data_IF_931296139643
#
_entry.id   IF_931296139643
#
_cell.length_a   1.000
_cell.length_b   1.000
_cell.length_c   1.000
_cell.angle_alpha   90.00
_cell.angle_beta   90.00
_cell.angle_gamma   90.00
#
_symmetry.space_group_name_H-M   'P 1'
#
loop_
_entity.id
_entity.type
_entity.pdbx_description
1 polymer ?
#
# COMPACT_ATOMS: atom_id res chain seq x y z
N UNK A 1 2.21 58.47 31.86
CA UNK A 1 2.26 56.65 31.50
C UNK A 1 2.35 56.28 29.91
N UNK A 2 3.64 56.24 29.25
CA UNK A 2 3.73 55.86 28.24
C UNK A 2 4.10 54.12 28.04
N UNK A 3 3.08 53.40 26.79
CA UNK A 3 2.98 52.17 26.77
C UNK A 3 3.60 52.21 25.58
N UNK A 4 5.30 51.18 25.70
CA UNK A 4 6.29 50.69 24.58
C UNK A 4 5.46 49.48 24.31
N UNK A 5 5.41 49.46 22.90
CA UNK A 5 4.87 48.13 22.12
C UNK A 5 6.50 47.30 21.60
N UNK A 6 6.68 46.33 22.18
CA UNK A 6 8.04 45.68 21.67
C UNK A 6 7.38 44.70 20.41
N UNK A 7 8.20 44.88 19.17
CA UNK A 7 7.59 43.27 18.61
C UNK A 7 8.59 42.39 18.36
N UNK A 8 7.53 41.40 18.07
CA UNK A 8 8.31 39.63 18.44
C UNK A 8 9.47 39.68 17.34
N UNK A 9 10.12 38.74 18.30
CA UNK A 9 11.36 38.42 17.37
C UNK A 9 11.42 37.12 16.56
N UNK A 10 12.03 37.14 15.06
CA UNK A 10 11.83 36.57 14.29
C UNK A 10 12.87 35.66 14.25
N UNK A 11 13.25 34.82 15.62
CA UNK A 11 14.33 33.79 15.86
C UNK A 11 14.05 32.21 15.25
N UNK A 12 12.59 32.07 15.35
CA UNK A 12 12.24 30.24 15.74
C UNK A 12 12.01 29.83 14.04
N UNK A 13 11.56 30.44 13.40
CA UNK A 13 11.54 30.08 11.67
C UNK A 13 13.23 29.06 10.59
N UNK A 14 14.02 29.36 11.54
CA UNK A 14 15.50 29.31 11.09
C UNK A 14 15.68 28.02 11.54
N UNK A 15 15.41 27.41 12.95
CA UNK A 15 15.50 25.79 13.35
C UNK A 15 14.70 24.61 12.49
N UNK A 16 13.56 25.27 11.94
CA UNK A 16 12.49 24.22 11.98
C UNK A 16 13.02 24.07 9.78
N UNK A 17 13.41 24.91 8.94
CA UNK A 17 13.70 24.63 7.99
C UNK A 17 14.72 24.34 7.83
N UNK A 18 16.28 24.17 8.72
CA UNK A 18 17.19 23.60 8.52
C UNK A 18 17.00 22.08 9.11
N UNK A 19 16.07 21.37 9.57
CA UNK A 19 15.96 20.05 10.48
C UNK A 19 15.13 19.32 9.33
N UNK A 20 14.03 19.92 8.48
CA UNK A 20 13.89 19.46 7.08
C UNK A 20 14.42 18.85 6.36
N UNK A 21 15.45 19.88 5.84
CA UNK A 21 16.25 20.13 4.90
C UNK A 21 17.65 18.61 5.08
N UNK A 22 17.82 18.81 6.44
CA UNK A 22 18.70 17.57 6.86
C UNK A 22 18.16 15.95 6.65
N UNK A 23 16.78 16.09 7.14
CA UNK A 23 16.51 14.53 6.87
C UNK A 23 15.92 14.46 5.39
N UNK A 24 15.54 15.49 4.46
CA UNK A 24 15.72 14.95 3.19
C UNK A 24 16.99 14.64 2.71
N UNK A 25 18.07 15.81 2.64
CA UNK A 25 19.43 15.58 2.23
C UNK A 25 19.75 13.90 2.87
N UNK A 26 19.72 13.62 3.88
CA UNK A 26 20.10 11.83 4.35
C UNK A 26 18.98 11.12 3.41
N UNK A 27 17.99 11.27 3.06
CA UNK A 27 17.03 10.55 2.34
C UNK A 27 17.54 10.28 1.09
N UNK A 28 17.94 11.24 0.73
CA UNK A 28 18.15 11.30 -0.60
C UNK A 28 19.40 10.85 -1.51
N UNK A 29 20.49 10.79 -0.02
CA UNK A 29 21.43 10.37 0.22
C UNK A 29 21.69 8.76 0.37
N UNK A 30 20.67 8.73 0.92
CA UNK A 30 20.92 6.90 1.25
C UNK A 30 20.09 6.52 -0.07
N UNK A 31 18.97 6.96 -1.03
CA UNK A 31 18.57 6.35 -2.59
C UNK A 31 19.78 6.34 -3.36
N UNK A 32 20.45 7.54 -3.54
CA UNK A 32 21.28 7.50 -4.53
C UNK A 32 23.00 6.62 -3.95
N UNK A 33 23.38 6.46 -2.59
CA UNK A 33 24.45 5.57 -1.78
C UNK A 33 23.98 4.14 -2.78
N UNK A 34 22.88 3.21 -2.75
CA UNK A 34 22.09 2.41 -3.13
C UNK A 34 22.34 1.77 -4.90
N UNK A 35 22.30 2.68 -5.32
CA UNK A 35 22.57 3.00 -6.90
C UNK A 35 23.92 2.78 -7.13
N UNK A 36 24.88 3.51 -6.43
CA UNK A 36 26.37 3.63 -6.36
C UNK A 36 27.20 2.38 -6.18
N UNK A 37 27.02 1.37 -5.72
CA UNK A 37 27.75 0.15 -4.52
C UNK A 37 27.36 -1.05 -5.74
N UNK A 38 27.17 -0.99 -7.11
CA UNK A 38 27.15 -1.45 -8.16
C UNK A 38 27.18 -3.13 -7.57
N UNK A 39 26.70 -4.04 -6.94
CA UNK A 39 26.64 -5.09 -6.73
C UNK A 39 26.12 -6.15 -7.86
N UNK A 40 27.06 -6.46 -8.74
CA UNK A 40 26.49 -8.00 -9.72
C UNK A 40 25.53 -8.71 -9.39
N UNK A 41 24.67 -8.75 -9.10
CA UNK A 41 23.75 -9.90 -8.51
C UNK A 41 23.55 -10.96 -9.82
N UNK A 42 24.47 -12.02 -9.93
CA UNK A 42 24.29 -12.71 -11.04
C UNK A 42 22.74 -13.21 -11.82
N UNK A 43 22.57 -12.79 -13.57
CA UNK A 43 21.37 -13.46 -13.65
C UNK A 43 21.02 -14.60 -13.44
N UNK A 44 19.68 -14.66 -12.47
CA UNK A 44 18.46 -15.44 -12.34
C UNK A 44 17.72 -15.40 -13.89
N UNK A 45 17.50 -16.58 -14.21
CA UNK A 45 16.57 -16.84 -15.89
C UNK A 45 15.15 -17.31 -14.70
N UNK A 46 14.42 -16.36 -16.03
CA UNK A 46 13.32 -16.82 -16.23
C UNK A 46 12.28 -17.62 -15.21
N UNK A 47 11.45 -17.00 -14.60
CA UNK A 47 10.65 -17.73 -13.53
C UNK A 47 9.09 -17.87 -14.13
N UNK A 48 8.90 -18.30 -15.76
CA UNK A 48 7.90 -18.77 -16.35
C UNK A 48 7.23 -19.73 -15.52
N UNK A 49 8.21 -20.52 -14.96
CA UNK A 49 7.11 -22.14 -15.05
C UNK A 49 6.89 -22.13 -13.54
N UNK A 50 6.50 -21.08 -12.13
CA UNK A 50 6.45 -21.04 -10.90
C UNK A 50 4.87 -21.37 -11.05
N UNK A 51 4.25 -20.88 -11.69
CA UNK A 51 2.58 -20.25 -11.92
C UNK A 51 2.13 -22.21 -12.40
N UNK A 52 2.87 -22.85 -12.43
CA UNK A 52 2.22 -24.48 -12.94
C UNK A 52 2.37 -25.50 -11.78
N UNK A 53 2.42 -25.40 -10.98
CA UNK A 53 2.87 -26.30 -9.80
C UNK A 53 1.52 -26.81 -8.11
N UNK A 54 0.24 -26.23 -8.94
CA UNK A 54 -0.72 -26.03 -7.95
C UNK A 54 -1.55 -27.40 -8.64
N UNK A 55 -0.80 -28.19 -8.90
CA UNK A 55 -1.33 -30.10 -9.02
C UNK A 55 -1.10 -30.99 -8.09
N UNK A 56 -1.82 -31.71 -7.45
CA UNK A 56 -1.57 -33.43 -7.01
C UNK A 56 -0.45 -33.78 -7.51
N UNK A 57 -0.12 -34.17 -5.87
CA UNK A 57 0.44 -36.32 -6.02
C UNK A 57 -0.15 -36.37 -4.40
N UNK A 58 -0.68 -36.78 -4.07
CA UNK A 58 -0.80 -37.51 -2.87
C UNK A 58 0.62 -38.83 -2.61
N UNK A 59 0.86 -39.07 -1.05
CA UNK A 59 1.05 -40.31 -1.30
C UNK A 59 0.66 -40.81 0.14
N UNK A 60 0.25 -42.33 0.53
CA UNK A 60 -0.75 -42.97 1.31
C UNK A 60 0.29 -43.22 2.53
N UNK A 61 -0.20 -43.09 3.85
CA UNK A 61 -0.31 -43.77 4.57
C UNK A 61 1.53 -44.37 5.76
N UNK A 62 1.61 -43.91 6.39
CA UNK A 62 1.80 -45.00 7.53
C UNK A 62 2.99 -44.40 8.84
N UNK A 63 2.14 -43.80 10.08
CA UNK A 63 3.29 -43.64 11.19
C UNK A 63 2.41 -43.26 12.28
N UNK A 64 1.59 -44.01 13.12
CA UNK A 64 1.03 -43.46 14.22
C UNK A 64 1.86 -43.05 15.33
N UNK A 65 0.91 -41.56 14.91
CA UNK A 65 1.75 -40.59 16.33
C UNK A 65 0.60 -40.37 17.21
N UNK A 66 0.31 -40.38 18.14
CA UNK A 66 -0.46 -40.08 18.58
C UNK A 66 -0.25 -38.53 19.66
N UNK A 67 -1.15 -37.55 18.85
CA UNK A 67 -0.90 -35.82 20.01
C UNK A 67 -1.47 -36.09 20.57
N UNK A 68 -0.79 -35.71 22.59
CA UNK A 68 -1.32 -34.64 23.33
C UNK A 68 -3.06 -33.96 22.93
N UNK A 69 -3.68 -34.15 24.11
CA UNK A 69 -5.22 -33.87 23.94
C UNK A 69 -4.90 -32.60 23.30
N UNK A 70 -5.65 -31.85 23.26
CA UNK A 70 -5.89 -30.39 22.52
C UNK A 70 -6.34 -29.46 22.86
N UNK A 71 -5.50 -28.50 23.98
CA UNK A 71 -5.87 -27.79 24.59
C UNK A 71 -7.15 -26.64 23.80
N UNK A 72 -8.04 -26.73 24.91
CA UNK A 72 -9.28 -25.95 24.06
C UNK A 72 -9.37 -24.71 23.44
N UNK A 73 -9.45 -24.55 21.85
CA UNK A 73 -9.56 -23.74 20.96
C UNK A 73 -10.90 -23.11 21.61
N UNK A 74 -10.64 -21.59 21.82
CA UNK A 74 -11.45 -20.66 22.16
C UNK A 74 -12.16 -20.36 20.95
N UNK A 75 -13.30 -20.92 20.21
CA UNK A 75 -14.27 -20.59 18.87
C UNK A 75 -15.16 -19.52 19.59
N UNK A 76 -14.77 -18.85 20.10
CA UNK A 76 -15.26 -17.16 20.40
C UNK A 76 -15.46 -16.52 18.86
N UNK A 77 -16.88 -16.62 18.33
CA UNK A 77 -17.02 -15.51 17.41
C UNK A 77 -15.89 -14.31 16.88
N UNK A 78 -15.60 -14.34 16.13
CA UNK A 78 -14.74 -12.86 16.18
C UNK A 78 -15.95 -11.83 15.33
N UNK A 79 -16.04 -10.82 16.16
CA UNK A 79 -17.11 -10.06 15.79
C UNK A 79 -16.90 -8.84 14.06
N UNK A 80 -17.16 -8.67 13.71
CA UNK A 80 -17.03 -7.98 12.03
C UNK A 80 -16.30 -6.57 12.70
N UNK A 81 -15.47 -6.06 12.57
CA UNK A 81 -14.79 -4.47 13.08
C UNK A 81 -15.01 -4.12 11.81
N UNK A 82 -16.36 -3.18 12.16
CA UNK A 82 -17.04 -1.91 11.13
C UNK A 82 -15.39 -0.71 11.66
N UNK A 83 -15.23 -0.60 10.59
CA UNK A 83 -14.25 1.01 11.27
C UNK A 83 -14.76 1.87 10.56
N UNK A 84 -15.11 2.91 11.49
CA UNK A 84 -16.01 3.81 11.10
C UNK A 84 -15.72 4.83 9.86
N UNK A 85 -16.41 5.04 9.15
CA UNK A 85 -16.18 5.32 7.53
C UNK A 85 -15.88 7.27 7.73
N UNK A 86 -14.54 7.63 7.07
CA UNK A 86 -14.28 8.84 7.67
C UNK A 86 -15.41 9.66 6.31
N UNK A 87 -16.29 10.70 6.84
CA UNK A 87 -16.61 11.55 6.01
C UNK A 87 -15.62 12.59 5.05
N UNK A 88 -14.78 12.91 5.27
CA UNK A 88 -13.62 13.94 4.75
C UNK A 88 -12.88 13.66 3.70
N UNK A 89 -12.44 14.12 2.70
CA UNK A 89 -10.76 13.44 2.05
C UNK A 89 -9.99 13.70 3.12
N UNK A 90 -8.82 12.63 2.72
CA UNK A 90 -7.11 12.69 3.16
C UNK A 90 -6.75 14.04 2.34
N UNK A 91 -6.00 14.41 3.34
CA UNK A 91 -5.58 15.82 3.37
C UNK A 91 -3.79 15.32 1.52
N UNK A 92 -3.49 14.32 2.01
CA UNK A 92 -2.78 14.20 1.00
C UNK A 92 -3.39 14.11 -0.53
N UNK A 93 -5.05 13.78 -0.87
CA UNK A 93 -5.47 13.73 -1.63
C UNK A 93 -5.52 15.50 -1.74
N UNK A 94 -6.21 15.69 -0.76
CA UNK A 94 -6.46 17.41 -1.06
C UNK A 94 -5.30 18.15 -1.53
N UNK A 95 -3.83 17.74 -1.76
CA UNK A 95 -3.09 18.17 -1.68
C UNK A 95 -2.84 18.50 -3.29
N UNK A 96 -3.20 17.09 -4.05
CA UNK A 96 -2.62 16.48 -4.82
C UNK A 96 -3.49 17.00 -5.98
N UNK A 97 -4.41 17.16 -5.38
CA UNK A 97 -5.70 17.87 -6.10
C UNK A 97 -5.96 19.17 -6.73
N UNK A 98 -5.49 20.06 -5.80
CA UNK A 98 -5.04 21.70 -5.98
C UNK A 98 -4.07 21.57 -7.62
N UNK A 99 -3.29 20.48 -7.38
CA UNK A 99 -2.34 20.78 -9.09
C UNK A 99 -2.97 19.80 -10.08
N UNK A 100 -4.63 19.65 -10.09
CA UNK A 100 -5.00 19.58 -11.48
C UNK A 100 -4.57 20.89 -12.05
N UNK A 101 -4.37 20.61 -13.40
CA UNK A 101 -4.36 21.95 -14.35
C UNK A 101 -6.03 22.32 -14.64
N UNK A 102 -6.41 23.44 -14.99
CA UNK A 102 -7.43 23.81 -15.51
C UNK A 102 -7.86 23.32 -16.97
N UNK A 103 -6.69 23.42 -17.79
CA UNK A 103 -6.98 23.27 -19.02
C UNK A 103 -5.72 22.37 -19.48
N UNK A 104 -6.35 21.68 -20.46
CA UNK A 104 -5.49 20.30 -20.93
C UNK A 104 -5.73 19.15 -19.80
N UNK A 105 -6.50 18.61 -19.18
CA UNK A 105 -6.65 17.73 -17.78
C UNK A 105 -6.26 16.30 -18.59
N UNK A 106 -5.32 15.99 -18.14
CA UNK A 106 -5.20 14.34 -18.55
C UNK A 106 -6.25 13.37 -18.00
N UNK A 107 -6.50 12.10 -18.72
CA UNK A 107 -7.05 10.99 -18.39
C UNK A 107 -6.48 10.54 -16.82
N UNK A 108 -7.63 10.14 -16.23
CA UNK A 108 -7.10 9.62 -14.98
C UNK A 108 -6.88 7.84 -15.18
N UNK A 109 -5.58 7.57 -14.70
CA UNK A 109 -5.51 6.15 -14.43
C UNK A 109 -5.75 5.31 -13.35
N UNK A 110 -5.63 4.31 -12.72
CA UNK A 110 -5.59 3.75 -12.02
C UNK A 110 -4.58 2.72 -11.65
N UNK A 111 -3.41 2.93 -10.77
CA UNK A 111 -2.43 1.73 -10.56
C UNK A 111 -2.77 0.98 -9.35
N UNK A 112 -2.30 -0.10 -9.64
CA UNK A 112 -3.49 -1.65 -8.43
C UNK A 112 -1.86 -1.45 -7.83
N UNK A 113 -2.01 -1.12 -6.92
CA UNK A 113 -0.50 -1.40 -5.74
C UNK A 113 -0.87 -2.55 -4.73
N UNK A 114 -1.53 -3.52 -5.28
CA UNK A 114 -1.97 -4.63 -4.88
C UNK A 114 -2.89 -4.12 -3.27
N UNK A 115 -3.56 -3.40 -3.01
CA UNK A 115 -4.15 -3.12 -2.13
C UNK A 115 -5.80 -2.40 -2.66
N UNK A 116 -6.27 -3.11 -2.28
CA UNK A 116 -7.98 -3.20 -2.63
C UNK A 116 -8.06 -2.93 -4.11
N UNK A 117 -7.55 -3.58 -4.75
CA UNK A 117 -7.30 -3.50 -6.62
C UNK A 117 -8.39 -4.34 -6.69
N UNK A 118 -9.11 -5.93 -6.23
CA UNK A 118 -10.03 -6.50 -6.71
C UNK A 118 -11.13 -5.40 -6.55
N UNK A 119 -11.58 -4.78 -5.52
CA UNK A 119 -12.69 -3.64 -5.09
C UNK A 119 -12.77 -2.76 -6.23
N UNK A 120 -11.37 -2.19 -6.77
CA UNK A 120 -10.97 -0.84 -7.56
C UNK A 120 -11.65 -1.23 -8.72
N UNK A 121 -11.09 -2.17 -9.31
CA UNK A 121 -11.01 -3.11 -10.72
C UNK A 121 -12.50 -3.48 -11.16
N UNK A 122 -13.04 -3.76 -10.23
CA UNK A 122 -14.72 -4.14 -10.31
C UNK A 122 -14.99 -2.64 -10.84
N UNK A 123 -14.87 -1.42 -9.67
CA UNK A 123 -15.54 -0.11 -9.98
C UNK A 123 -15.34 0.02 -11.38
N UNK A 124 -14.46 -0.03 -11.98
CA UNK A 124 -13.37 0.09 -13.19
C UNK A 124 -13.98 -1.12 -14.41
N UNK A 125 -14.12 -1.53 -14.18
CA UNK A 125 -14.71 -2.62 -14.99
C UNK A 125 -16.05 -2.63 -15.34
N UNK A 126 -17.07 -2.49 -14.26
CA UNK A 126 -18.89 -2.82 -14.88
C UNK A 126 -19.01 -1.23 -15.53
N UNK A 127 -19.72 -1.61 -16.12
CA UNK A 127 -20.58 -0.26 -17.19
C UNK A 127 -21.10 0.22 -16.36
N UNK A 128 -21.30 1.55 -16.63
CA UNK A 128 -20.75 2.58 -17.49
C UNK A 128 -19.18 3.26 -17.57
N UNK A 129 -18.99 3.06 -16.69
CA UNK A 129 -17.55 3.43 -15.88
C UNK A 129 -16.49 2.79 -16.36
N UNK A 130 -15.75 2.93 -17.60
CA UNK A 130 -14.90 2.61 -18.00
C UNK A 130 -13.79 3.33 -17.93
N UNK A 131 -13.40 3.95 -17.49
CA UNK A 131 -12.47 4.76 -16.92
C UNK A 131 -11.25 4.14 -15.98
N UNK A 132 -10.04 4.88 -16.68
CA UNK A 132 -8.55 3.87 -16.06
C UNK A 132 -8.36 2.72 -17.04
N UNK A 133 -8.84 2.43 -17.72
CA UNK A 133 -8.43 1.42 -18.49
C UNK A 133 -8.50 1.62 -19.90
N UNK A 134 -7.25 1.61 -20.28
CA UNK A 134 -7.04 1.42 -21.82
C UNK A 134 -7.00 -0.29 -22.63
N UNK A 135 -8.10 -0.50 -23.02
CA UNK A 135 -8.04 -2.16 -23.22
C UNK A 135 -6.92 -2.23 -24.70
N UNK A 136 -6.85 -1.22 -25.74
CA UNK A 136 -5.59 -1.34 -26.38
C UNK A 136 -4.30 -1.23 -25.65
N UNK A 137 -3.97 -0.97 -24.97
CA UNK A 137 -2.62 -0.61 -24.52
C UNK A 137 -1.56 -2.04 -23.69
N UNK A 138 -1.55 -2.53 -24.22
CA UNK A 138 -0.80 -4.16 -24.36
C UNK A 138 0.17 -3.73 -23.37
N UNK A 139 -0.04 -5.19 -22.18
CA UNK A 139 0.83 -4.99 -20.74
C UNK A 139 -0.15 -4.70 -19.15
N UNK A 140 -0.93 -4.12 -19.68
CA UNK A 140 -2.00 -3.76 -18.56
C UNK A 140 -1.91 -5.19 -17.60
N UNK A 141 -0.81 -5.09 -16.77
CA UNK A 141 -0.46 -5.81 -15.90
C UNK A 141 -0.66 -4.91 -14.81
N UNK A 142 -1.92 -5.00 -14.30
CA UNK A 142 -2.32 -4.19 -12.59
C UNK A 142 -1.04 -4.50 -11.72
N UNK A 143 -0.60 -5.43 -11.98
CA UNK A 143 0.64 -5.56 -10.74
C UNK A 143 1.99 -4.47 -11.11
N UNK A 144 1.96 -4.20 -12.39
CA UNK A 144 3.78 -3.27 -12.45
C UNK A 144 3.64 -2.18 -11.53
N UNK A 145 4.43 -2.08 -10.77
CA UNK A 145 5.25 -0.78 -10.17
C UNK A 145 5.51 0.27 -10.94
N UNK A 146 5.01 1.41 -10.73
CA UNK A 146 4.62 2.90 -11.64
C UNK A 146 6.45 2.90 -12.15
N UNK A 147 7.88 2.64 -11.68
CA UNK A 147 8.94 2.78 -11.69
C UNK A 147 9.16 2.38 -12.91
N UNK A 148 8.44 0.66 -13.33
CA UNK A 148 8.62 -0.05 -14.50
C UNK A 148 8.04 0.57 -15.80
N UNK A 149 7.05 1.93 -16.34
CA UNK A 149 6.69 2.69 -16.37
C UNK A 149 7.49 3.62 -17.60
N UNK A 150 7.45 3.42 -18.88
CA UNK A 150 7.88 4.14 -19.92
C UNK A 150 7.50 5.77 -19.17
N UNK A 151 8.80 6.37 -19.31
CA UNK A 151 8.35 7.99 -19.02
C UNK A 151 7.13 8.64 -20.14
N UNK A 152 7.46 8.19 -21.31
CA UNK A 152 6.17 8.82 -22.03
C UNK A 152 4.82 8.40 -21.39
N UNK A 153 5.16 7.21 -20.79
CA UNK A 153 3.66 6.76 -20.53
C UNK A 153 3.20 7.23 -19.19
N UNK A 154 4.12 7.52 -18.14
CA UNK A 154 3.82 8.27 -17.25
C UNK A 154 3.32 9.51 -17.35
N UNK A 155 3.86 10.05 -18.33
CA UNK A 155 3.14 11.50 -18.54
C UNK A 155 2.30 11.89 -19.41
N UNK A 156 2.07 10.62 -20.15
CA UNK A 156 0.34 10.71 -20.75
C UNK A 156 -1.07 10.74 -20.20
N UNK A 157 -0.83 10.79 -18.87
CA UNK A 157 -1.71 10.22 -17.55
C UNK A 157 -1.92 10.88 -16.45
N UNK A 158 -2.63 11.23 -15.70
CA UNK A 158 -2.71 11.67 -14.05
C UNK A 158 -2.91 10.12 -13.94
N UNK A 159 -2.34 10.26 -12.38
CA UNK A 159 -2.64 8.75 -11.91
C UNK A 159 -3.30 8.64 -10.42
N UNK A 160 -3.53 7.62 -10.26
CA UNK A 160 -4.21 7.62 -8.55
C UNK A 160 -3.69 5.62 -8.08
N UNK A 161 -3.65 5.84 -6.74
CA UNK A 161 -2.92 4.13 -6.42
C UNK A 161 -3.94 4.41 -4.76
N UNK A 162 -4.03 3.20 -3.91
CA UNK A 162 -4.53 3.12 -2.94
C UNK A 162 -3.32 3.04 -2.10
N UNK A 163 -3.01 3.65 -1.08
CA UNK A 163 -2.73 2.91 0.47
C UNK A 163 -3.01 2.53 1.28
N UNK A 164 -2.50 1.58 1.98
CA UNK A 164 -3.34 1.28 3.57
C UNK A 164 -2.49 1.32 4.27
N UNK A 165 -2.47 1.16 5.28
CA UNK A 165 -1.66 1.14 6.96
C UNK A 165 -1.11 -0.17 6.64
N UNK A 166 0.58 -0.23 6.72
CA UNK A 166 1.44 -0.84 6.77
C UNK A 166 1.07 -2.33 7.55
N UNK A 167 0.66 -2.58 9.16
CA UNK A 167 0.58 -3.35 9.40
C UNK A 167 -0.82 -3.90 9.06
N UNK A 168 -1.94 -3.04 9.12
CA UNK A 168 -3.03 -3.69 8.61
C UNK A 168 -3.46 -4.31 7.00
N UNK A 169 -2.14 -3.79 6.18
CA UNK A 169 -1.95 -4.20 4.47
C UNK A 169 -1.39 -5.98 4.88
N UNK A 170 -0.64 -6.01 6.12
CA UNK A 170 -0.43 -7.43 6.01
C UNK A 170 -1.20 -8.50 6.62
N UNK A 171 -1.85 -7.82 7.68
CA UNK A 171 -3.16 -8.35 7.98
C UNK A 171 -4.47 -8.90 6.89
N UNK A 172 -4.68 -8.33 6.65
CA UNK A 172 -5.34 -8.19 4.79
C UNK A 172 -4.72 -9.13 3.87
N UNK A 173 -3.61 -9.28 3.85
CA UNK A 173 -2.77 -9.92 2.57
C UNK A 173 -2.78 -11.78 3.01
N UNK A 174 -2.42 -11.69 4.90
CA UNK A 174 -2.76 -12.39 5.79
C UNK A 174 -3.85 -13.35 5.31
N UNK A 175 -4.63 -12.67 5.93
CA UNK A 175 -6.29 -13.38 5.61
C UNK A 175 -6.53 -13.80 4.00
N UNK A 176 -6.00 -12.98 2.95
CA UNK A 176 -6.36 -13.29 1.44
C UNK A 176 -5.51 -14.77 0.91
N UNK A 177 -4.09 -15.03 1.62
CA UNK A 177 -3.36 -16.01 1.22
C UNK A 177 -3.29 -17.63 2.25
N UNK A 178 -4.03 -16.82 3.34
CA UNK A 178 -3.89 -18.06 4.52
C UNK A 178 -4.86 -19.09 4.82
N UNK A 179 -6.09 -18.39 3.42
CA UNK A 179 -7.80 -18.77 3.65
C UNK A 179 -8.28 -20.54 4.00
N UNK A 180 -7.18 -20.91 4.32
CA UNK A 180 -7.16 -22.77 4.61
C UNK A 180 -6.44 -23.05 5.73
N UNK A 181 -5.50 -22.32 6.44
CA UNK A 181 -4.53 -22.71 7.35
C UNK A 181 -4.99 -22.55 9.13
N UNK A 182 -5.25 -23.30 9.72
CA UNK A 182 -5.23 -22.99 11.24
C UNK A 182 -3.79 -22.74 11.73
N UNK A 183 -3.12 -21.69 11.09
CA UNK A 183 -2.00 -21.55 12.18
C UNK A 183 -2.51 -21.39 13.80
N UNK A 184 -1.20 -20.94 14.79
CA UNK A 184 -1.12 -20.63 16.21
C UNK A 184 -0.74 -19.48 15.94
N UNK A 185 -0.94 -18.85 16.94
CA UNK A 185 -0.19 -17.23 16.82
C UNK A 185 1.45 -16.58 16.15
N UNK A 186 2.05 -18.12 16.92
CA UNK A 186 3.45 -18.12 16.77
C UNK A 186 3.91 -18.66 15.01
N UNK A 187 3.06 -19.52 14.63
CA UNK A 187 2.95 -19.70 13.07
C UNK A 187 2.46 -18.78 12.36
N UNK A 188 1.55 -18.01 12.34
CA UNK A 188 1.48 -16.83 11.94
C UNK A 188 2.59 -15.22 11.99
N UNK A 189 3.07 -15.38 13.58
CA UNK A 189 4.79 -14.34 12.81
C UNK A 189 5.51 -15.04 12.10
N UNK A 190 5.81 -16.08 12.55
CA UNK A 190 6.66 -16.98 11.91
C UNK A 190 6.60 -16.84 10.14
N UNK A 191 5.28 -16.80 9.48
CA UNK A 191 4.86 -16.79 8.23
C UNK A 191 5.30 -15.10 8.11
N UNK A 192 4.82 -14.48 8.81
CA UNK A 192 5.26 -12.74 8.87
C UNK A 192 6.59 -12.47 8.16
N UNK A 193 7.41 -13.35 9.30
CA UNK A 193 8.51 -12.89 9.10
C UNK A 193 9.05 -13.22 8.31
N UNK A 194 8.61 -14.93 7.63
CA UNK A 194 9.44 -15.40 6.21
C UNK A 194 9.07 -14.31 5.16
N UNK A 195 8.08 -13.75 5.16
CA UNK A 195 7.65 -12.96 3.88
C UNK A 195 8.15 -11.78 4.03
N UNK A 196 8.24 -10.99 5.37
CA UNK A 196 9.01 -9.84 4.97
C UNK A 196 10.63 -10.09 5.18
N UNK A 197 11.29 -11.18 4.93
CA UNK A 197 12.61 -11.74 4.87
C UNK A 197 12.62 -12.18 3.57
N UNK A 198 11.57 -13.05 2.83
CA UNK A 198 11.25 -13.48 1.69
C UNK A 198 11.27 -11.70 0.46
N UNK A 199 10.72 -10.99 0.90
CA UNK A 199 9.81 -9.50 0.11
C UNK A 199 11.49 -9.15 -0.36
N UNK A 200 11.65 -9.83 -1.49
CA UNK A 200 12.46 -8.87 -2.79
C UNK A 200 11.63 -7.79 -3.04
N UNK A 201 12.25 -6.77 -3.76
CA UNK A 201 10.97 -5.44 -3.94
C UNK A 201 10.11 -5.64 -5.33
N UNK A 202 9.73 -7.42 -5.16
CA UNK A 202 8.92 -7.09 -6.73
C UNK A 202 7.33 -8.18 -5.85
N UNK A 203 6.35 -7.89 -5.89
CA UNK A 203 4.94 -8.75 -5.07
C UNK A 203 4.17 -8.23 -4.03
N UNK A 204 2.99 -8.88 -3.87
CA UNK A 204 1.89 -8.04 -2.87
C UNK A 204 2.04 -7.25 -1.99
N UNK A 205 3.99 -7.37 -1.53
CA UNK A 205 4.03 -6.78 -0.41
C UNK A 205 5.39 -6.19 -0.90
N UNK A 206 5.12 -5.53 -1.79
CA UNK A 206 6.40 -4.38 -2.23
C UNK A 206 5.75 -3.10 -1.50
N UNK A 207 7.09 -2.17 -0.90
CA UNK A 207 6.74 -1.17 -0.67
C UNK A 207 5.68 0.01 -1.49
N UNK A 208 4.92 0.87 -0.75
CA UNK A 208 4.04 1.21 -1.65
C UNK A 208 4.59 2.60 -2.06
N UNK A 209 6.08 3.03 -1.90
CA UNK A 209 6.62 4.07 -2.15
C UNK A 209 7.39 3.90 -3.30
N UNK A 210 7.60 2.76 -3.41
CA UNK A 210 7.83 2.27 -5.00
C UNK A 210 6.98 2.58 -6.17
N UNK A 211 5.61 3.00 -5.35
CA UNK A 211 4.96 2.90 -6.93
C UNK A 211 4.65 4.87 -7.11
N UNK A 212 5.48 5.35 -6.26
CA UNK A 212 5.58 6.68 -6.43
C UNK A 212 6.63 7.08 -7.22
N UNK A 213 6.14 8.18 -8.69
CA UNK A 213 7.32 8.72 -9.64
C UNK A 213 8.31 9.72 -8.65
N UNK A 214 9.63 9.35 -9.66
CA UNK A 214 10.51 10.67 -8.66
C UNK A 214 10.23 12.08 -9.23
N UNK A 215 9.67 11.82 -10.59
CA UNK A 215 9.01 12.98 -11.28
C UNK A 215 8.30 13.83 -10.88
N UNK A 216 8.57 14.93 -10.62
CA UNK A 216 7.01 15.94 -10.05
C UNK A 216 6.83 16.48 -10.87
N UNK A 217 6.80 16.14 -12.04
CA UNK A 217 5.76 16.70 -13.08
C UNK A 217 4.80 15.51 -13.66
N UNK A 218 4.91 14.28 -12.60
CA UNK A 218 4.02 13.15 -12.78
C UNK A 218 3.01 13.99 -12.00
N UNK A 219 1.65 13.68 -11.87
CA UNK A 219 0.65 13.59 -10.93
C UNK A 219 0.24 12.55 -10.57
N UNK A 220 0.38 12.59 -9.43
CA UNK A 220 -0.47 11.06 -8.75
C UNK A 220 -0.99 11.75 -8.14
N UNK A 221 -2.43 10.99 -7.07
CA UNK A 221 -3.23 11.53 -6.67
C UNK A 221 -2.91 9.74 -5.00
N UNK A 222 -2.85 9.73 -4.31
CA UNK A 222 -2.75 9.10 -3.41
C UNK A 222 -4.27 8.55 -2.42
N UNK A 223 -4.61 7.98 -2.46
CA UNK A 223 -5.99 7.30 -2.03
C UNK A 223 -5.66 6.64 -0.53
N UNK A 224 -6.01 6.57 0.23
CA UNK A 224 -5.92 5.72 1.69
C UNK A 224 -7.17 4.94 1.61
N UNK A 225 -7.09 3.84 1.78
CA UNK A 225 -7.96 2.61 1.76
C UNK A 225 -8.91 2.93 3.22
N UNK A 226 -8.38 2.82 4.25
CA UNK A 226 -9.46 3.83 5.19
C UNK A 226 -10.36 5.18 4.77
N UNK A 227 -10.35 5.66 3.94
CA UNK A 227 -10.77 6.74 3.49
C UNK A 227 -11.33 6.91 2.11
N UNK A 228 -11.46 5.43 1.86
CA UNK A 228 -11.51 5.02 0.03
C UNK A 228 -13.11 5.94 -0.28
N UNK A 229 -13.85 5.75 0.34
CA UNK A 229 -14.78 6.07 -0.06
C UNK A 229 -14.91 7.60 -0.33
N UNK A 230 -14.85 8.61 0.78
CA UNK A 230 -14.30 9.87 1.14
C UNK A 230 -13.58 10.33 -0.32
N UNK A 231 -12.52 9.71 -0.46
CA UNK A 231 -11.63 9.77 -1.32
C UNK A 231 -11.88 10.02 -2.39
N UNK A 232 -12.50 8.66 -3.38
CA UNK A 232 -13.05 8.72 -4.00
C UNK A 232 -14.28 9.78 -4.38
N UNK A 233 -14.93 9.67 -3.80
CA UNK A 233 -16.16 10.80 -3.76
C UNK A 233 -15.52 12.63 -4.33
N UNK A 234 -14.46 12.43 -3.74
CA UNK A 234 -13.95 13.71 -4.15
C UNK A 234 -12.86 13.55 -4.98
N UNK A 235 -12.13 12.86 -5.59
CA UNK A 235 -11.23 12.48 -6.55
C UNK A 235 -12.16 12.19 -8.15
N UNK A 236 -12.85 11.75 -8.20
CA UNK A 236 -13.47 10.73 -9.56
C UNK A 236 -14.84 12.45 -10.47
N UNK A 237 -15.19 13.27 -9.41
CA UNK A 237 -15.63 13.84 -10.35
C UNK A 237 -14.91 15.56 -10.61
N UNK A 238 -13.81 15.20 -9.99
CA UNK A 238 -12.63 16.52 -10.30
C UNK A 238 -12.08 15.88 -12.08
N UNK A 239 -12.12 14.21 -12.67
CA UNK A 239 -12.03 13.86 -13.70
C UNK A 239 -13.50 13.48 -14.32
N UNK A 240 -14.67 14.51 -14.36
CA UNK A 240 -15.97 14.09 -14.83
C UNK A 240 -15.97 12.78 -14.71
N UNK A 241 -16.17 11.94 -13.71
CA UNK A 241 -16.40 10.55 -13.74
C UNK A 241 -17.03 10.84 -12.33
N UNK A 242 -18.51 10.33 -12.64
CA UNK A 242 -19.45 9.64 -11.44
C UNK A 242 -19.68 8.38 -10.99
N UNK A 243 -19.69 8.04 -9.92
CA UNK A 243 -19.97 7.00 -9.88
C UNK A 243 -21.03 7.14 -8.76
N UNK A 244 -22.21 5.92 -9.49
CA UNK A 244 -23.86 6.02 -8.67
C UNK A 244 -23.45 4.83 -7.05
N UNK A 245 -22.63 4.58 -7.12
CA UNK A 245 -22.87 3.57 -6.18
C UNK A 245 -20.97 3.55 -6.00
N UNK A 246 -20.40 3.88 -4.48
CA UNK A 246 -19.15 3.13 -3.91
C UNK A 246 -19.52 1.75 -3.47
N UNK A 247 -18.14 1.08 -3.76
CA UNK A 247 -18.75 -0.25 -3.52
C UNK A 247 -17.95 -0.43 -1.64
N UNK A 248 -18.85 -0.46 -1.02
CA UNK A 248 -17.96 -1.11 0.72
C UNK A 248 -17.19 -1.90 0.42
N UNK A 249 -15.94 -2.26 0.81
CA UNK A 249 -15.62 -3.19 1.00
C UNK A 249 -16.20 -4.08 1.69
N UNK A 250 -15.80 -5.40 1.77
CA UNK A 250 -16.37 -6.79 2.44
C UNK A 250 -16.00 -6.82 3.70
N UNK A 251 -16.82 -6.75 5.09
CA UNK A 251 -15.91 -7.20 5.79
C UNK A 251 -15.23 -8.70 6.22
N UNK A 252 -14.09 -8.08 6.43
CA UNK A 252 -12.79 -8.85 6.89
C UNK A 252 -13.04 -9.97 7.64
N UNK A 253 -12.98 -10.76 7.92
CA UNK A 253 -13.18 -11.67 8.60
C UNK A 253 -11.68 -11.99 8.89
N UNK A 254 -11.11 -11.74 10.06
CA UNK A 254 -9.52 -11.80 10.39
C UNK A 254 -9.67 -12.70 11.40
N UNK A 255 -9.20 -13.80 11.49
CA UNK A 255 -8.47 -14.92 12.70
C UNK A 255 -7.65 -13.60 13.64
N UNK A 256 -6.44 -13.17 12.98
CA UNK A 256 -5.44 -12.20 13.67
C UNK A 256 -5.95 -11.22 13.54
N UNK A 257 -5.52 -10.18 14.47
CA UNK A 257 -5.76 -8.90 14.82
C UNK A 257 -4.09 -8.45 15.01
N UNK A 258 -3.73 -7.01 15.25
CA UNK A 258 -2.90 -6.21 15.76
C UNK A 258 -2.49 -7.02 16.76
N UNK A 259 -3.20 -7.08 17.76
CA UNK A 259 -2.26 -7.56 19.13
C UNK A 259 -1.72 -8.90 19.19
N UNK A 260 -2.25 -9.66 17.89
CA UNK A 260 -1.37 -11.18 17.71
C UNK A 260 0.05 -10.93 17.04
N UNK A 261 0.51 -9.70 16.61
CA UNK A 261 1.68 -9.99 16.08
C UNK A 261 3.01 -9.78 17.53
N UNK A 262 3.93 -10.22 17.13
CA UNK A 262 4.97 -9.94 18.25
C UNK A 262 5.40 -8.59 17.97
N UNK A 263 6.18 -8.00 19.17
CA UNK A 263 7.08 -7.28 18.94
C UNK A 263 8.07 -7.47 18.13
N UNK A 264 8.85 -8.52 18.10
CA UNK A 264 10.12 -8.82 17.31
C UNK A 264 9.04 -8.14 15.45
N UNK A 265 8.17 -9.22 14.99
CA UNK A 265 7.58 -8.99 13.76
C UNK A 265 7.29 -7.50 13.41
N UNK A 266 6.48 -6.79 14.69
CA UNK A 266 6.14 -5.28 14.14
C UNK A 266 7.61 -4.28 14.27
N UNK A 267 8.53 -4.84 14.96
CA UNK A 267 10.00 -4.45 14.21
C UNK A 267 10.57 -4.48 12.95
N UNK A 268 10.48 -5.71 12.55
CA UNK A 268 10.11 -6.14 11.12
C UNK A 268 9.46 -4.83 10.40
N UNK A 269 8.52 -5.14 10.46
CA UNK A 269 7.62 -4.24 9.17
C UNK A 269 7.65 -2.99 9.88
N UNK A 270 7.91 -1.89 10.93
CA UNK A 270 8.83 -0.96 11.04
C UNK A 270 9.41 -0.38 10.25
N UNK A 271 10.52 -1.23 10.35
CA UNK A 271 12.17 -1.34 9.50
C UNK A 271 11.60 -1.14 7.92
N UNK A 272 11.28 -2.19 7.50
CA UNK A 272 10.69 -2.27 6.10
C UNK A 272 9.98 -1.28 5.32
N UNK A 273 9.06 -0.89 6.17
CA UNK A 273 7.74 0.19 5.68
C UNK A 273 7.72 1.43 6.33
N UNK A 274 9.27 1.66 7.03
CA UNK A 274 9.44 3.33 7.23
C UNK A 274 9.27 4.49 6.48
N UNK A 275 9.31 3.95 5.41
CA UNK A 275 8.99 4.77 3.90
C UNK A 275 7.56 4.84 3.69
N UNK A 276 6.45 3.99 4.21
CA UNK A 276 5.55 4.10 3.62
C UNK A 276 4.80 4.94 4.98
N UNK A 277 5.35 4.56 6.20
CA UNK A 277 4.63 4.80 7.40
C UNK A 277 4.94 6.91 7.29
N UNK A 278 5.67 7.53 6.99
CA UNK A 278 6.68 8.89 6.77
C UNK A 278 5.98 9.50 5.60
N UNK A 279 5.81 8.83 4.50
CA UNK A 279 5.27 9.07 3.18
C UNK A 279 3.77 9.29 2.81
N UNK A 280 3.53 8.28 3.83
CA UNK A 280 1.93 8.25 3.51
C UNK A 280 0.59 8.78 4.78
N UNK A 281 1.77 9.43 6.08
CA UNK A 281 1.48 10.22 7.32
C UNK A 281 0.57 9.09 7.62
N UNK A 282 1.29 7.65 8.06
CA UNK A 282 0.35 6.50 9.47
C UNK A 282 1.10 6.90 10.69
N UNK A 283 0.81 6.90 11.44
CA UNK A 283 1.82 6.27 12.88
C UNK A 283 2.73 5.20 12.80
N UNK A 284 3.63 5.36 13.23
CA UNK A 284 4.61 4.42 13.61
C UNK A 284 4.52 3.80 14.69
N UNK A 285 4.11 2.25 14.75
CA UNK A 285 3.59 1.73 16.08
C UNK A 285 5.39 1.60 16.90
#
# INVERSE_FOLDING_TARGET
MAIRRTAPGSADYCWSVCSFLTLYICGVLSVIGYDSLGIDLPALQSTSDMLGMLQSDSPSADSAWHPPAPAAASDAPVEPVSLPTPSSPSLLLLESSRKIPSEGRKELKFINSQIGGNLIKEMLTTPPHKFGRDPAEPGMHFFEAFRHLSQARRRKYDWFFVVREPVDRFLAFYACCSRAVNHTVREFNEWLQSQLRAATNKGALSRLTDYMDPDFAVLQHVIRFENLAADLRHLLPLYNVSLDELPTPPPEIRRFVRQNISEETMGFIRTYYMGDFVNFGYPVP
#
